data_IF_751658474385
#
_entry.id   IF_751658474385
#
_cell.length_a   1.000
_cell.length_b   1.000
_cell.length_c   1.000
_cell.angle_alpha   90.00
_cell.angle_beta   90.00
_cell.angle_gamma   90.00
#
_symmetry.space_group_name_H-M   'P 1'
#
loop_
_entity.id
_entity.type
_entity.pdbx_description
1 polymer ?
#
# COMPACT_ATOMS: atom_id res chain seq x y z
N UNK A 1 5.85 4.88 -6.44
CA UNK A 1 5.83 5.78 -4.59
C UNK A 1 6.23 7.52 -5.05
N UNK A 2 5.38 7.87 -3.87
CA UNK A 2 5.06 9.38 -3.66
C UNK A 2 6.31 9.91 -3.81
N UNK A 3 5.96 11.69 -4.05
CA UNK A 3 7.32 12.06 -3.83
C UNK A 3 7.19 13.13 -2.41
N UNK A 4 6.96 11.90 -1.32
CA UNK A 4 7.42 12.74 0.21
C UNK A 4 8.75 12.84 0.60
N UNK A 5 8.87 13.79 1.41
CA UNK A 5 10.97 14.22 1.29
C UNK A 5 11.44 12.92 1.68
N UNK A 6 10.74 12.20 2.73
CA UNK A 6 12.09 11.18 2.47
C UNK A 6 12.00 9.93 1.52
N UNK A 7 11.30 10.27 0.84
CA UNK A 7 11.40 9.53 -0.80
C UNK A 7 12.84 10.59 -1.23
N UNK A 8 12.51 11.36 -1.82
CA UNK A 8 13.58 12.52 -2.21
C UNK A 8 14.25 12.97 -1.75
N UNK A 9 14.85 12.66 -0.84
CA UNK A 9 15.99 13.36 0.37
C UNK A 9 17.19 12.63 -0.08
N UNK A 10 18.52 13.53 -0.55
CA UNK A 10 20.02 13.51 -1.14
C UNK A 10 20.14 12.31 -0.36
N UNK A 11 20.03 11.45 0.99
CA UNK A 11 20.11 10.86 1.52
C UNK A 11 19.46 9.40 1.16
N UNK A 12 18.18 9.46 0.97
CA UNK A 12 17.29 8.23 0.10
C UNK A 12 18.74 6.97 -0.83
N UNK A 13 18.52 5.64 -0.06
CA UNK A 13 19.20 4.73 -0.04
C UNK A 13 19.07 4.61 -1.95
N UNK A 14 19.76 4.51 -1.92
CA UNK A 14 20.64 4.18 -4.38
C UNK A 14 20.95 2.50 -4.00
N UNK A 15 20.01 1.54 -4.59
CA UNK A 15 20.04 0.67 -4.99
C UNK A 15 20.39 0.20 -6.48
N UNK A 16 21.25 -0.66 -5.98
CA UNK A 16 21.88 -1.69 -7.46
C UNK A 16 21.25 -1.66 -8.11
N UNK A 17 19.87 -2.88 -8.41
CA UNK A 17 19.31 -3.34 -9.05
C UNK A 17 17.59 -2.78 -8.65
N UNK A 18 17.00 -1.61 -8.41
CA UNK A 18 15.56 -1.30 -8.18
C UNK A 18 15.68 0.25 -8.59
N UNK A 19 15.11 0.57 -9.92
CA UNK A 19 14.42 1.65 -10.15
C UNK A 19 13.65 2.32 -9.22
N UNK A 20 13.79 3.27 -8.36
CA UNK A 20 12.35 4.01 -8.08
C UNK A 20 11.37 4.85 -9.04
N UNK A 21 9.83 4.81 -9.33
CA UNK A 21 9.51 5.16 -10.48
C UNK A 21 8.53 6.07 -9.08
N UNK A 22 8.65 7.11 -9.48
CA UNK A 22 7.62 8.68 -9.17
C UNK A 22 6.40 8.76 -9.16
N UNK A 23 5.58 8.85 -8.71
CA UNK A 23 4.11 9.36 -9.43
C UNK A 23 4.10 10.84 -9.59
N UNK A 24 3.18 11.23 -10.71
CA UNK A 24 3.06 12.97 -10.55
C UNK A 24 2.57 13.17 -8.82
N UNK A 25 2.51 14.77 -8.86
CA UNK A 25 2.21 15.22 -7.77
C UNK A 25 1.01 15.40 -7.53
N UNK A 26 0.30 14.55 -6.55
CA UNK A 26 -0.98 14.91 -5.77
C UNK A 26 -1.69 13.64 -6.79
N UNK A 27 -1.37 12.33 -7.09
CA UNK A 27 -1.70 11.93 -7.91
C UNK A 27 -1.77 10.21 -7.25
N UNK A 28 -3.14 10.06 -5.89
CA UNK A 28 -3.47 9.02 -5.00
C UNK A 28 -3.83 7.47 -6.08
N UNK A 29 -4.49 8.06 -6.45
CA UNK A 29 -5.49 7.13 -8.01
C UNK A 29 -4.29 6.50 -8.62
N UNK A 30 -3.27 7.13 -8.91
CA UNK A 30 -1.55 6.15 -9.64
C UNK A 30 -1.28 5.47 -8.95
N UNK A 31 -1.38 5.16 -7.59
CA UNK A 31 -0.63 4.87 -6.47
C UNK A 31 -1.45 2.94 -5.95
N UNK A 32 -0.93 1.96 -6.21
CA UNK A 32 -1.55 0.78 -6.23
C UNK A 32 -1.73 0.67 -4.70
N UNK A 33 -1.20 0.66 -3.73
CA UNK A 33 -0.62 0.89 -2.09
C UNK A 33 -2.06 1.64 -1.94
N UNK A 34 -2.66 2.83 -2.67
CA UNK A 34 -3.94 3.36 -1.73
C UNK A 34 -5.24 2.26 -1.96
N UNK A 35 -4.75 1.69 -3.16
CA UNK A 35 -6.17 0.70 -3.18
C UNK A 35 -6.21 -0.12 -2.34
N UNK A 36 -4.83 -0.96 -1.90
CA UNK A 36 -5.09 -2.21 -0.78
C UNK A 36 -5.10 -1.46 0.46
N UNK A 37 -4.74 0.10 1.06
CA UNK A 37 -5.22 0.30 1.96
C UNK A 37 -6.87 0.45 2.43
N UNK A 38 -6.94 1.10 1.10
CA UNK A 38 -8.80 0.84 1.10
C UNK A 38 -9.56 -0.20 1.16
N UNK A 39 -8.52 -1.34 0.55
CA UNK A 39 -9.47 -2.57 0.89
C UNK A 39 -9.25 -3.34 2.28
N UNK A 40 -8.33 -3.17 2.96
CA UNK A 40 -7.66 -3.22 4.56
C UNK A 40 -8.81 -2.26 4.76
N UNK A 41 -8.77 -1.10 4.72
CA UNK A 41 -9.65 -0.11 5.59
C UNK A 41 -11.76 -0.55 5.35
N UNK A 42 -12.11 -1.18 4.51
CA UNK A 42 -13.18 -1.37 4.15
C UNK A 42 -13.85 -2.66 4.44
N UNK A 43 -12.92 -3.93 4.20
CA UNK A 43 -13.43 -5.13 4.02
C UNK A 43 -12.07 -5.95 5.68
N UNK A 44 -11.07 -5.36 5.91
CA UNK A 44 -10.56 -5.90 6.60
C UNK A 44 -10.86 -5.64 8.77
N UNK A 45 -12.14 -4.67 8.37
CA UNK A 45 -13.21 -4.71 9.99
C UNK A 45 -12.35 -3.40 10.73
N UNK A 46 -11.76 -2.85 10.24
CA UNK A 46 -10.94 -1.56 10.29
C UNK A 46 -12.19 -0.34 10.54
N UNK A 47 -12.82 -0.45 9.14
CA UNK A 47 -14.01 0.45 9.68
C UNK A 47 -15.19 0.22 10.60
N UNK A 48 -15.60 1.75 11.48
CA UNK A 48 -16.15 1.52 12.29
C UNK A 48 -16.00 0.96 13.70
N UNK A 49 -14.30 0.04 13.54
CA UNK A 49 -14.03 -0.22 14.74
C UNK A 49 -12.72 0.11 15.55
N UNK A 50 -12.98 0.30 16.90
CA UNK A 50 -12.08 1.00 18.17
C UNK A 50 -11.14 0.43 18.56
N UNK A 51 -9.93 0.11 18.82
CA UNK A 51 -8.83 -0.67 19.29
C UNK A 51 -8.54 -0.15 20.68
N UNK A 52 -7.91 -1.50 21.96
CA UNK A 52 -7.48 -0.72 22.81
C UNK A 52 -5.91 -0.26 23.06
N UNK A 53 -5.41 -0.49 22.13
CA UNK A 53 -3.87 0.03 22.11
C UNK A 53 -2.87 -0.36 20.72
N UNK A 54 -2.21 0.20 21.14
CA UNK A 54 -1.70 0.45 19.47
C UNK A 54 -1.69 -1.15 19.21
N UNK A 55 -1.10 -2.48 19.94
CA UNK A 55 -0.26 -3.60 19.71
C UNK A 55 -1.92 -4.48 19.28
N UNK A 56 -2.74 -4.15 19.32
CA UNK A 56 -4.57 -4.27 19.00
C UNK A 56 -4.48 -4.05 17.53
N UNK A 57 -4.29 -3.07 17.04
CA UNK A 57 -4.29 -2.23 15.91
C UNK A 57 -3.38 -3.29 14.71
N UNK A 58 -1.97 -3.05 15.44
CA UNK A 58 -1.08 -3.85 14.78
C UNK A 58 -1.10 -5.14 14.47
N UNK A 59 -1.22 -6.46 15.09
CA UNK A 59 -1.72 -7.68 15.25
C UNK A 59 -2.83 -7.87 14.37
N UNK A 60 -3.74 -7.21 14.52
CA UNK A 60 -5.07 -6.64 13.77
C UNK A 60 -5.04 -6.63 12.47
N UNK A 61 -3.77 -5.59 11.73
CA UNK A 61 -3.44 -5.17 10.62
C UNK A 61 -2.32 -6.17 9.87
N UNK A 62 -1.60 -6.80 11.32
CA UNK A 62 -0.92 -8.23 10.43
C UNK A 62 -1.90 -9.48 10.22
N UNK A 63 -2.39 -9.89 10.61
CA UNK A 63 -3.48 -10.92 10.60
C UNK A 63 -4.28 -10.28 9.08
N UNK A 64 -4.96 -9.29 8.72
CA UNK A 64 -5.60 -8.47 7.35
C UNK A 64 -4.62 -9.11 6.77
N UNK A 65 -3.30 -7.87 6.29
CA UNK A 65 -2.17 -7.92 5.38
C UNK A 65 -1.72 -9.80 5.02
N UNK A 66 -1.98 -10.64 6.14
CA UNK A 66 -1.57 -12.33 6.18
C UNK A 66 -2.59 -12.69 5.11
N UNK A 67 -4.47 -12.53 5.12
CA UNK A 67 -4.80 -12.82 4.63
C UNK A 67 -4.76 -12.46 3.14
N UNK A 68 -4.75 -11.21 3.15
CA UNK A 68 -4.86 -10.16 1.53
C UNK A 68 -3.41 -11.08 0.41
N UNK A 69 -2.77 -11.14 1.55
CA UNK A 69 -1.16 -11.44 0.42
C UNK A 69 -1.03 -13.11 -0.05
N UNK A 70 -2.20 -13.85 0.58
CA UNK A 70 -2.48 -15.08 0.27
C UNK A 70 -3.38 -14.99 -0.75
N UNK A 71 -4.23 -14.01 -0.97
CA UNK A 71 -5.55 -13.54 -2.07
C UNK A 71 -4.84 -13.26 -3.34
N UNK A 72 -4.15 -13.74 -4.07
CA UNK A 72 -2.96 -13.56 -5.26
C UNK A 72 -4.34 -12.72 -6.37
N UNK A 73 -6.04 -13.22 -6.35
CA UNK A 73 -6.40 -12.38 -7.59
C UNK A 73 -7.12 -10.99 -7.09
N UNK A 74 -7.55 -10.93 -5.77
CA UNK A 74 -8.25 -9.93 -5.30
C UNK A 74 -7.06 -8.72 -5.36
N UNK A 75 -5.83 -9.30 -4.90
CA UNK A 75 -4.69 -8.03 -5.18
C UNK A 75 -4.31 -7.68 -6.32
N UNK A 76 -4.37 -8.59 -7.43
CA UNK A 76 -4.04 -8.56 -8.85
C UNK A 76 -5.41 -7.34 -9.10
N UNK A 77 -6.74 -8.26 -8.93
CA UNK A 77 -7.94 -7.34 -9.37
C UNK A 77 -7.62 -5.62 -8.74
N UNK A 78 -7.02 -5.25 -7.95
CA UNK A 78 -7.08 -4.17 -7.48
C UNK A 78 -5.92 -3.20 -7.64
N UNK A 79 -5.38 -3.80 -7.76
CA UNK A 79 -3.40 -2.76 -8.36
C UNK A 79 -3.24 -3.03 -9.65
N UNK A 80 -3.35 -3.83 -10.47
CA UNK A 80 -3.61 -4.16 -11.81
C UNK A 80 -4.12 -2.68 -12.60
N UNK A 81 -3.58 -2.09 -13.01
CA UNK A 81 -3.64 -0.70 -13.90
C UNK A 81 -3.94 -1.08 -15.15
N UNK A 82 -4.72 -0.61 -16.08
CA UNK A 82 -4.62 -1.21 -17.42
C UNK A 82 -3.45 -0.76 -18.49
N UNK A 83 -2.90 0.54 -18.33
CA UNK A 83 -1.73 1.09 -18.59
C UNK A 83 -0.49 0.47 -18.45
N UNK A 84 -0.44 -0.24 -17.60
CA UNK A 84 0.48 -0.57 -16.86
C UNK A 84 1.14 -1.90 -18.39
N UNK A 85 2.12 -2.05 -19.11
CA UNK A 85 2.45 -2.84 -20.16
C UNK A 85 3.25 -3.96 -19.21
N UNK A 86 2.60 -5.13 -19.64
CA UNK A 86 3.67 -6.51 -19.02
C UNK A 86 4.55 -6.53 -20.10
#
# INVERSE_FOLDING_TARGET
MDRASWHMGEKAKKWENIVPLFQPPKSPELNPVEHLWHHVREKGNFKNHTFHSLCEVERHLMAELNKLSLDFDTVKKITRFTWIKN
#
